data_IF_946249609225
#
_entry.id   IF_946249609225
#
_cell.length_a   1.000
_cell.length_b   1.000
_cell.length_c   1.000
_cell.angle_alpha   90.00
_cell.angle_beta   90.00
_cell.angle_gamma   90.00
#
_symmetry.space_group_name_H-M   'P 1'
#
loop_
_entity.id
_entity.type
_entity.pdbx_description
1 polymer ?
#
# COMPACT_ATOMS: atom_id res chain seq x y z
N UNK A 1 -12.51 18.86 -7.87
CA UNK A 1 -13.21 19.02 -6.67
C UNK A 1 -11.77 19.42 -5.76
N UNK A 2 -12.33 20.36 -5.05
CA UNK A 2 -11.06 21.26 -4.36
C UNK A 2 -11.08 19.86 -2.56
N UNK A 3 -10.46 19.47 -2.29
CA UNK A 3 -9.91 18.77 -1.23
C UNK A 3 -9.76 20.02 -0.20
N UNK A 4 -11.01 20.38 0.37
CA UNK A 4 -10.33 20.70 1.88
C UNK A 4 -9.38 20.51 2.53
N UNK A 5 -8.82 21.13 3.55
CA UNK A 5 -8.48 20.25 4.45
C UNK A 5 -8.77 19.10 5.42
N UNK A 6 -9.64 19.45 5.65
CA UNK A 6 -10.84 18.94 6.45
C UNK A 6 -10.80 17.57 5.56
N UNK A 7 -10.98 17.33 4.57
CA UNK A 7 -10.92 16.00 3.26
C UNK A 7 -10.13 15.46 3.28
N UNK A 8 -8.78 16.27 3.16
CA UNK A 8 -7.19 15.24 3.30
C UNK A 8 -6.91 15.09 4.50
N UNK A 9 -7.54 15.33 5.65
CA UNK A 9 -7.61 14.45 7.08
C UNK A 9 -8.37 13.20 7.11
N UNK A 10 -9.62 13.37 6.60
CA UNK A 10 -10.13 12.29 6.65
C UNK A 10 -9.86 11.48 5.62
N UNK A 11 -9.24 11.81 4.76
CA UNK A 11 -8.92 10.65 3.24
C UNK A 11 -7.39 9.97 4.20
N UNK A 12 -7.07 10.72 4.60
CA UNK A 12 -5.63 10.29 5.05
C UNK A 12 -6.33 8.81 6.42
N UNK A 13 -7.19 9.45 6.98
CA UNK A 13 -7.63 9.00 8.14
C UNK A 13 -8.18 7.52 8.02
N UNK A 14 -8.97 7.44 6.54
CA UNK A 14 -9.54 6.92 6.01
C UNK A 14 -8.16 5.33 5.58
N UNK A 15 -7.21 6.21 4.68
CA UNK A 15 -6.48 5.10 4.68
C UNK A 15 -5.50 4.34 5.84
N UNK A 16 -5.23 4.74 6.94
CA UNK A 16 -4.88 4.75 8.03
C UNK A 16 -5.82 3.64 8.62
N UNK A 17 -7.14 3.57 8.74
CA UNK A 17 -8.26 3.07 9.29
C UNK A 17 -8.10 1.44 8.16
N UNK A 18 -7.70 1.48 7.17
CA UNK A 18 -7.82 0.80 5.80
C UNK A 18 -6.38 -0.34 5.97
N UNK A 19 -5.52 0.25 6.18
CA UNK A 19 -4.29 -0.39 6.48
C UNK A 19 -4.42 -1.14 7.68
N UNK A 20 -5.22 -0.65 9.18
CA UNK A 20 -5.27 -1.31 10.41
C UNK A 20 -6.24 -2.86 10.02
N UNK A 21 -7.43 -2.33 9.10
CA UNK A 21 -8.03 -3.61 9.41
C UNK A 21 -7.33 -4.55 8.13
N UNK A 22 -6.52 -4.47 6.97
CA UNK A 22 -5.83 -5.03 6.30
C UNK A 22 -4.76 -5.85 7.60
N UNK A 23 -4.49 -5.44 8.13
CA UNK A 23 -3.54 -5.97 9.70
C UNK A 23 -3.95 -7.18 10.45
N UNK A 24 -5.01 -6.43 10.99
CA UNK A 24 -6.15 -7.05 12.12
C UNK A 24 -6.44 -8.61 11.41
N UNK A 25 -7.00 -8.37 9.77
CA UNK A 25 -7.39 -9.43 9.21
C UNK A 25 -6.26 -10.49 8.39
N UNK A 26 -5.13 -10.15 8.68
CA UNK A 26 -4.12 -10.59 7.95
C UNK A 26 -3.14 -11.45 9.59
N UNK A 27 -3.26 -10.95 10.73
CA UNK A 27 -2.99 -11.49 12.06
C UNK A 27 -4.30 -12.38 12.11
N UNK A 28 -5.57 -12.01 12.71
CA UNK A 28 -6.48 -13.39 12.57
C UNK A 28 -6.43 -14.41 11.98
N UNK A 29 -6.04 -14.34 10.24
CA UNK A 29 -6.20 -15.07 9.51
C UNK A 29 -5.02 -15.90 9.17
N UNK A 30 -3.91 -15.31 10.05
CA UNK A 30 -2.72 -15.75 10.12
C UNK A 30 -2.24 -16.88 11.55
N UNK A 31 -3.16 -17.22 12.28
CA UNK A 31 -3.07 -17.33 13.57
C UNK A 31 -1.54 -19.00 13.73
N UNK A 32 -3.21 -20.00 13.09
CA UNK A 32 -2.72 -21.43 12.41
C UNK A 32 -2.01 -21.95 11.49
N UNK A 33 -0.91 -20.42 10.73
CA UNK A 33 -0.70 -20.64 9.56
C UNK A 33 1.24 -20.37 9.73
N UNK A 34 1.90 -20.90 9.00
CA UNK A 34 3.33 -21.44 9.35
C UNK A 34 3.91 -19.99 8.65
N UNK A 35 2.82 -19.69 7.15
CA UNK A 35 3.58 -18.26 6.69
C UNK A 35 3.14 -17.09 7.23
N UNK A 36 3.73 -16.62 7.63
CA UNK A 36 3.81 -14.95 8.32
C UNK A 36 3.73 -13.74 7.42
N UNK A 37 4.24 -13.89 6.54
CA UNK A 37 4.70 -12.76 5.61
C UNK A 37 3.91 -11.91 5.05
N UNK A 38 2.68 -12.03 5.05
CA UNK A 38 1.50 -11.22 4.97
C UNK A 38 0.89 -10.39 6.19
N UNK A 39 1.07 -10.94 7.02
CA UNK A 39 1.36 -10.34 8.48
C UNK A 39 2.27 -9.06 8.65
N UNK A 40 3.56 -9.51 8.05
CA UNK A 40 4.77 -8.03 8.45
C UNK A 40 4.80 -7.48 7.26
N UNK A 41 3.91 -7.72 6.19
CA UNK A 41 3.47 -6.82 5.02
C UNK A 41 2.90 -5.80 5.38
N UNK A 42 1.13 -6.34 6.13
CA UNK A 42 0.76 -5.79 6.32
C UNK A 42 0.92 -4.88 7.64
N UNK A 43 1.89 -5.24 8.40
CA UNK A 43 2.34 -4.22 9.37
C UNK A 43 3.40 -3.13 9.61
N UNK A 44 4.61 -3.76 8.28
CA UNK A 44 4.89 -2.56 7.57
C UNK A 44 3.85 -1.41 7.47
N UNK A 45 3.09 -1.96 6.40
CA UNK A 45 2.03 -0.35 5.69
C UNK A 45 1.88 0.16 6.65
N UNK A 46 0.72 -0.56 7.68
CA UNK A 46 0.29 0.20 9.02
C UNK A 46 1.19 1.13 9.86
N UNK A 47 2.62 0.42 9.91
CA UNK A 47 3.15 1.16 11.01
C UNK A 47 4.20 2.75 9.96
N UNK A 48 3.88 2.46 8.37
CA UNK A 48 4.44 3.36 7.49
C UNK A 48 3.50 4.04 7.63
N UNK A 49 2.05 4.12 7.19
CA UNK A 49 1.13 5.49 7.31
C UNK A 49 0.81 5.69 8.56
N UNK A 50 0.29 5.15 10.06
CA UNK A 50 0.58 5.95 11.12
C UNK A 50 2.04 7.10 11.35
N UNK A 51 3.00 6.85 10.79
CA UNK A 51 3.87 7.28 11.49
C UNK A 51 3.79 8.81 9.96
N UNK A 52 3.82 8.74 8.93
CA UNK A 52 3.78 9.62 7.91
C UNK A 52 2.65 10.60 8.56
N UNK A 53 1.43 10.09 9.01
CA UNK A 53 0.46 10.93 9.85
C UNK A 53 0.70 11.97 11.11
N UNK A 54 2.03 11.44 11.94
CA UNK A 54 2.07 12.02 13.12
C UNK A 54 3.46 12.30 13.27
N UNK A 55 4.62 11.77 12.46
CA UNK A 55 5.54 12.22 12.10
C UNK A 55 6.01 13.23 10.94
N UNK A 56 6.64 14.63 10.98
CA UNK A 56 6.87 15.17 9.74
C UNK A 56 8.70 14.74 9.97
N UNK A 57 9.08 14.40 9.00
CA UNK A 57 10.78 14.40 8.85
C UNK A 57 10.90 15.88 7.76
N UNK A 58 10.23 15.96 7.26
CA UNK A 58 10.18 17.54 6.27
C UNK A 58 9.67 18.73 6.74
N UNK A 59 9.79 19.71 6.31
CA UNK A 59 9.16 20.76 6.22
C UNK A 59 7.56 20.75 4.72
N UNK A 60 8.30 20.07 3.85
CA UNK A 60 7.48 20.03 2.77
C UNK A 60 6.83 18.74 2.88
N UNK A 61 5.36 19.19 2.83
CA UNK A 61 3.96 17.96 3.28
C UNK A 61 4.25 16.73 2.20
N UNK A 62 4.61 17.15 0.47
CA UNK A 62 4.63 16.21 -0.46
C UNK A 62 5.81 15.69 -0.47
N UNK A 63 6.87 16.28 0.00
CA UNK A 63 8.49 15.66 -0.12
C UNK A 63 8.28 14.50 1.47
N UNK A 64 7.98 14.68 2.30
CA UNK A 64 7.41 14.22 3.13
C UNK A 64 7.29 12.89 3.05
N UNK A 65 5.71 12.92 2.51
CA UNK A 65 4.86 12.25 2.36
C UNK A 65 5.85 11.18 0.73
N UNK A 66 6.42 11.54 -0.19
CA UNK A 66 7.39 10.69 -0.93
C UNK A 66 8.46 10.37 -0.44
N UNK A 67 8.71 10.44 0.57
CA UNK A 67 10.42 10.24 1.38
C UNK A 67 9.42 8.75 2.52
N UNK A 68 8.70 9.07 2.45
CA UNK A 68 7.78 8.02 3.42
C UNK A 68 7.94 6.49 2.54
N UNK A 69 7.13 6.85 1.67
CA UNK A 69 6.97 6.10 0.22
C UNK A 69 8.57 5.01 -0.17
N UNK A 70 9.52 6.24 0.07
CA UNK A 70 10.71 5.57 -0.59
C UNK A 70 11.41 4.41 0.91
N UNK A 71 11.15 5.03 2.01
CA UNK A 71 11.44 4.43 3.54
C UNK A 71 10.85 3.10 3.37
N UNK A 72 9.47 3.31 3.00
CA UNK A 72 8.40 1.29 3.03
C UNK A 72 9.08 1.19 1.87
N UNK A 73 9.26 0.83 1.12
CA UNK A 73 10.14 0.45 0.06
C UNK A 73 10.92 -0.01 0.50
N UNK A 74 12.16 1.00 0.78
CA UNK A 74 13.71 0.38 1.48
C UNK A 74 12.97 -0.69 2.75
N UNK A 75 12.17 -0.70 3.62
CA UNK A 75 12.04 -1.30 4.48
C UNK A 75 11.06 -2.99 3.74
N UNK A 76 10.59 -2.92 2.91
CA UNK A 76 9.93 -3.62 2.60
C UNK A 76 11.31 -5.17 1.76
N UNK A 77 12.10 -4.23 1.18
CA UNK A 77 13.28 -4.72 0.22
C UNK A 77 14.25 -5.40 1.25
N UNK A 78 14.52 -4.87 2.48
CA UNK A 78 15.53 -5.36 3.72
C UNK A 78 14.57 -6.43 4.08
N UNK A 79 13.69 -6.47 4.80
CA UNK A 79 12.79 -7.58 5.16
C UNK A 79 12.87 -8.76 3.77
N UNK A 80 12.76 -8.32 2.95
CA UNK A 80 12.93 -9.59 1.44
C UNK A 80 14.46 -10.34 1.94
N UNK A 81 15.12 -9.58 1.87
CA UNK A 81 16.61 -9.89 2.07
C UNK A 81 17.10 -10.93 3.17
N UNK A 82 16.71 -10.06 4.61
CA UNK A 82 16.33 -11.29 5.60
C UNK A 82 15.74 -12.67 5.33
N UNK A 83 14.75 -13.02 4.41
CA UNK A 83 14.15 -13.97 4.10
C UNK A 83 12.67 -13.83 4.90
N UNK A 84 12.14 -12.46 5.82
CA UNK A 84 11.35 -12.22 6.84
C UNK A 84 10.41 -12.32 5.60
N UNK A 85 10.19 -11.85 4.50
CA UNK A 85 9.01 -11.65 3.77
C UNK A 85 8.90 -12.62 2.49
N UNK A 86 8.09 -13.33 2.41
CA UNK A 86 7.81 -13.85 0.98
C UNK A 86 7.48 -13.15 -0.49
N UNK A 87 8.28 -13.06 -1.46
CA UNK A 87 7.53 -12.11 -2.83
C UNK A 87 5.97 -13.21 -2.86
N UNK A 88 5.00 -12.35 -2.68
CA UNK A 88 4.15 -12.55 -2.64
C UNK A 88 3.17 -11.77 -3.88
N UNK A 89 1.95 -12.43 -4.83
CA UNK A 89 1.73 -11.13 -5.63
C UNK A 89 1.36 -9.30 -5.09
N UNK A 90 1.16 -9.85 -3.88
CA UNK A 90 0.62 -8.25 -3.53
C UNK A 90 1.64 -7.31 -2.71
N UNK A 91 3.28 -8.29 -2.12
CA UNK A 91 4.15 -7.77 -2.26
C UNK A 91 4.52 -7.25 -3.77
N UNK A 92 4.97 -7.34 -4.86
CA UNK A 92 5.10 -6.67 -5.89
C UNK A 92 4.02 -5.52 -6.35
N UNK A 93 2.70 -6.45 -6.13
CA UNK A 93 1.58 -5.04 -6.44
C UNK A 93 1.59 -3.74 -5.26
N UNK A 94 1.77 -3.69 -4.11
CA UNK A 94 2.29 -2.89 -3.07
C UNK A 94 3.57 -2.22 -3.61
N UNK A 95 4.53 -2.89 -3.93
CA UNK A 95 6.19 -2.04 -3.99
C UNK A 95 5.88 -1.37 -5.21
N UNK A 96 5.12 -1.84 -6.65
CA UNK A 96 4.75 -1.16 -7.37
C UNK A 96 3.92 0.45 -7.21
N UNK A 97 2.54 -0.35 -6.19
CA UNK A 97 1.75 1.36 -6.07
C UNK A 97 2.88 2.19 -5.16
N UNK A 98 3.65 2.07 -4.30
CA UNK A 98 4.39 3.04 -3.47
C UNK A 98 5.45 3.43 -4.56
N UNK A 99 5.84 3.06 -5.81
CA UNK A 99 6.42 3.77 -6.64
C UNK A 99 5.53 4.30 -7.14
N UNK A 100 4.56 4.36 -7.57
CA UNK A 100 3.83 5.25 -8.74
C UNK A 100 3.16 6.26 -7.59
N UNK A 101 3.20 6.11 -6.52
CA UNK A 101 2.59 7.06 -5.15
C UNK A 101 3.65 7.87 -4.99
N UNK A 102 4.95 7.56 -5.31
CA UNK A 102 6.17 8.39 -4.83
C UNK A 102 6.32 9.45 -5.86
N UNK A 103 6.42 8.81 -7.21
CA UNK A 103 6.33 9.04 -8.54
C UNK A 103 5.46 10.35 -8.43
N UNK A 104 3.93 9.90 -8.20
CA UNK A 104 2.89 11.55 -8.29
C UNK A 104 3.31 12.28 -7.06
N UNK A 105 3.19 12.17 -6.12
CA UNK A 105 3.66 12.80 -4.97
C UNK A 105 4.98 14.01 -5.12
N UNK A 106 5.93 13.68 -6.06
CA UNK A 106 6.88 14.09 -6.59
C UNK A 106 7.00 14.93 -7.47
N UNK A 107 6.44 14.62 -8.62
CA UNK A 107 6.04 15.77 -9.94
C UNK A 107 4.87 16.88 -8.64
N UNK A 108 3.88 16.22 -8.22
CA UNK A 108 2.86 17.23 -7.27
C UNK A 108 3.98 18.52 -6.70
N UNK A 109 4.78 18.12 -5.95
CA UNK A 109 5.79 18.93 -5.23
C UNK A 109 6.94 19.48 -6.47
N UNK A 110 7.61 19.12 -7.41
CA UNK A 110 8.21 19.80 -8.15
C UNK A 110 6.85 20.87 -8.82
N UNK A 111 5.88 20.87 -9.22
CA UNK A 111 4.94 21.91 -9.64
C UNK A 111 4.53 22.61 -8.77
N UNK A 112 4.19 22.84 -7.36
CA UNK A 112 4.03 23.47 -6.55
C UNK A 112 5.09 24.18 -6.33
N UNK A 113 5.83 23.76 -6.04
CA UNK A 113 7.43 24.40 -5.31
C UNK A 113 8.39 24.95 -5.85
N UNK A 114 8.58 23.95 -7.31
CA UNK A 114 9.88 24.94 -8.12
C UNK A 114 8.75 25.53 -8.89
N UNK A 115 7.91 25.22 -9.68
CA UNK A 115 7.39 26.14 -10.93
C UNK A 115 6.35 27.16 -10.54
N UNK A 116 6.41 26.79 -9.09
CA UNK A 116 5.10 27.70 -8.68
C UNK A 116 3.62 28.16 -9.37
N UNK A 117 3.31 26.73 -9.47
CA UNK A 117 2.17 26.81 -10.47
C UNK A 117 0.92 26.44 -9.21
N UNK A 118 0.31 27.36 -8.35
CA UNK A 118 -0.54 27.58 -7.41
C UNK A 118 -1.85 27.27 -8.16
N UNK A 119 -2.16 27.44 -8.81
CA UNK A 119 -3.33 27.02 -9.93
C UNK A 119 -3.66 25.60 -10.42
N UNK A 120 -4.60 24.74 -9.61
CA UNK A 120 -5.20 23.78 -10.15
C UNK A 120 -5.66 23.51 -11.58
N UNK A 121 -4.60 22.67 -11.94
CA UNK A 121 -5.06 22.21 -12.89
C UNK A 121 -5.28 20.88 -12.94
N UNK A 122 -5.30 20.14 -14.43
CA UNK A 122 -5.71 18.71 -14.45
C UNK A 122 -4.87 17.74 -13.42
N UNK A 123 -3.64 17.80 -13.39
CA UNK A 123 -2.55 16.93 -13.15
C UNK A 123 -3.00 16.90 -11.59
N UNK A 124 -3.39 17.78 -10.76
CA UNK A 124 -3.40 17.67 -9.20
C UNK A 124 -5.09 17.01 -8.84
N UNK A 125 -5.86 17.05 -9.94
CA UNK A 125 -6.90 15.55 -9.83
C UNK A 125 -6.28 14.54 -9.93
N UNK A 126 -5.45 13.92 -11.26
CA UNK A 126 -4.70 13.29 -11.06
C UNK A 126 -4.59 12.74 -9.85
N UNK A 127 -3.45 13.35 -9.66
CA UNK A 127 -2.81 13.27 -8.48
C UNK A 127 -3.39 12.59 -7.30
N UNK A 128 -4.49 13.50 -6.96
CA UNK A 128 -5.55 13.45 -5.68
C UNK A 128 -6.38 11.92 -5.87
N UNK A 129 -7.35 11.51 -7.33
CA UNK A 129 -7.58 10.50 -7.52
C UNK A 129 -6.43 9.09 -7.52
N UNK A 130 -5.29 9.29 -7.87
CA UNK A 130 -4.11 8.00 -8.12
C UNK A 130 -3.87 7.98 -6.92
N UNK A 131 -3.11 8.54 -5.94
CA UNK A 131 -2.53 8.21 -4.70
C UNK A 131 -3.72 7.60 -3.62
N UNK A 132 -4.86 7.78 -3.68
CA UNK A 132 -6.24 7.70 -3.15
C UNK A 132 -6.67 6.45 -3.47
N UNK A 133 -6.83 6.14 -5.00
CA UNK A 133 -7.30 4.72 -5.73
C UNK A 133 -5.74 3.85 -5.58
N UNK A 134 -4.49 4.29 -5.01
CA UNK A 134 -4.06 3.45 -4.87
C UNK A 134 -3.75 2.81 -3.21
N UNK A 135 -3.82 3.33 -2.85
CA UNK A 135 -3.84 3.26 -1.42
C UNK A 135 -5.01 2.30 -1.34
N UNK A 136 -6.16 2.49 -1.84
CA UNK A 136 -7.47 1.35 -1.16
C UNK A 136 -6.75 0.14 -2.15
N UNK A 137 -6.45 0.12 -3.71
CA UNK A 137 -6.08 -0.99 -3.61
C UNK A 137 -4.44 -1.97 -3.23
N UNK A 138 -4.21 -1.19 -2.51
CA UNK A 138 -3.08 -1.61 -1.49
C UNK A 138 -3.49 -2.50 -0.31
N UNK A 139 -4.58 -1.91 0.07
CA UNK A 139 -5.38 -2.16 1.49
C UNK A 139 -6.06 -3.90 1.23
N UNK A 140 -6.66 -3.26 0.20
CA UNK A 140 -7.40 -4.82 -0.98
C UNK A 140 -6.53 -5.98 -1.55
N UNK A 141 -5.27 -5.30 -1.71
CA UNK A 141 -4.21 -6.55 -1.76
C UNK A 141 -3.75 -7.02 -0.81
N UNK A 142 -3.76 -6.88 0.13
CA UNK A 142 -3.07 -7.62 1.60
C UNK A 142 -4.20 -8.39 1.92
N UNK A 143 -5.48 -7.96 1.90
CA UNK A 143 -6.77 -9.08 2.04
C UNK A 143 -6.81 -10.09 1.19
N UNK A 144 -6.88 -10.00 -0.19
CA UNK A 144 -7.34 -10.47 -1.65
C UNK A 144 -5.76 -11.47 -1.82
N UNK A 145 -4.75 -11.32 -0.91
CA UNK A 145 -3.85 -11.94 -1.32
C UNK A 145 -3.60 -13.54 -0.87
N UNK A 146 -4.58 -13.16 0.23
CA UNK A 146 -4.86 -15.21 0.65
C UNK A 146 -5.89 -15.93 -0.29
N UNK A 147 -6.58 -15.57 -1.32
CA UNK A 147 -7.33 -16.59 -2.04
C UNK A 147 -6.41 -17.50 -2.83
N UNK A 148 -5.41 -17.72 -2.68
CA UNK A 148 -4.67 -19.06 -3.50
C UNK A 148 -5.64 -20.01 -2.57
N UNK A 149 -6.20 -20.32 -1.62
CA UNK A 149 -7.28 -21.23 -1.29
C UNK A 149 -7.84 -21.36 -2.26
N UNK A 150 -9.23 -20.68 -3.10
CA UNK A 150 -9.67 -20.82 -4.21
C UNK A 150 -8.69 -21.62 -5.05
N UNK A 151 -7.28 -21.21 -5.55
CA UNK A 151 -6.78 -21.37 -6.21
C UNK A 151 -6.52 -22.89 -6.24
N UNK A 152 -5.96 -23.29 -4.60
CA UNK A 152 -5.76 -24.77 -4.80
C UNK A 152 -6.99 -25.69 -4.40
N UNK A 153 -8.04 -24.98 -3.68
CA UNK A 153 -9.39 -25.81 -4.12
C UNK A 153 -10.04 -26.49 -5.36
N UNK A 154 -9.77 -25.78 -6.11
CA UNK A 154 -10.11 -25.69 -7.95
C UNK A 154 -8.87 -26.50 -8.35
N UNK A 155 -7.64 -26.54 -8.11
CA UNK A 155 -6.53 -27.22 -8.74
C UNK A 155 -6.53 -28.68 -8.14
N UNK A 156 -6.95 -28.77 -6.72
CA UNK A 156 -6.76 -30.21 -6.13
C UNK A 156 -8.24 -30.69 -6.63
N UNK A 157 -9.61 -30.51 -7.05
CA UNK A 157 -10.41 -31.06 -8.06
C UNK A 157 -10.25 -31.42 -9.62
N UNK A 158 -9.34 -30.48 -10.07
CA UNK A 158 -8.99 -31.14 -11.39
C UNK A 158 -7.91 -32.29 -11.41
N UNK A 159 -6.92 -32.52 -10.28
CA UNK A 159 -6.17 -33.63 -10.31
C UNK A 159 -6.31 -34.51 -9.71
N UNK A 160 -7.67 -34.55 -9.19
CA UNK A 160 -9.06 -35.61 -8.25
C UNK A 160 -9.62 -36.09 -10.09
N UNK A 161 -9.98 -35.32 -10.86
CA UNK A 161 -10.45 -35.92 -12.00
C UNK A 161 -9.73 -36.46 -12.98
N UNK A 162 -8.49 -35.85 -13.09
CA UNK A 162 -7.45 -36.69 -13.97
C UNK A 162 -6.98 -37.98 -13.74
N UNK A 163 -7.05 -38.59 -12.42
CA UNK A 163 -6.72 -39.31 -11.88
C UNK A 163 -7.97 -40.76 -11.74
N UNK A 164 -8.93 -40.87 -12.25
CA UNK A 164 -9.77 -41.31 -12.45
C UNK A 164 -10.39 -41.92 -13.92
N UNK A 165 -9.82 -41.27 -15.31
CA UNK A 165 -9.37 -41.87 -16.04
C UNK A 165 -8.20 -42.58 -16.67
#
# INVERSE_FOLDING_TARGET
MYVTEALMDYVEAFSQWGFLMAFLYCLASSINKENKSSVYLSAVMLCSYISSGYINLLESLYLNWALYDFITILALLILEYFKVLHRSIAFHFITFALIINAVLTLILHYDLYVLYNYEPWWYWSVYSIGVNMFDVLMFLSLVFNKNTIFKRGVALNFKKLKNIE
#
